data_IF_892120817106
#
_entry.id   IF_892120817106
#
_cell.length_a   1.000
_cell.length_b   1.000
_cell.length_c   1.000
_cell.angle_alpha   90.00
_cell.angle_beta   90.00
_cell.angle_gamma   90.00
#
_symmetry.space_group_name_H-M   'P 1'
#
loop_
_entity.id
_entity.type
_entity.pdbx_description
1 polymer ?
#
# COMPACT_ATOMS: atom_id res chain seq x y z
N UNK A 1 8.19 -24.03 11.15
CA UNK A 1 8.18 -22.91 10.48
C UNK A 1 6.72 -23.02 9.43
N UNK A 2 6.13 -21.66 10.07
CA UNK A 2 4.63 -21.84 9.74
C UNK A 2 4.07 -20.86 9.33
N UNK A 3 3.07 -20.31 8.52
CA UNK A 3 2.87 -18.93 7.98
C UNK A 3 3.22 -17.51 7.93
N UNK A 4 4.41 -17.55 8.90
CA UNK A 4 5.13 -16.16 8.82
C UNK A 4 5.92 -15.59 8.10
N UNK A 5 7.06 -17.04 7.80
CA UNK A 5 8.32 -16.70 6.48
C UNK A 5 7.14 -17.13 5.10
N UNK A 6 5.85 -17.53 5.05
CA UNK A 6 5.44 -17.85 3.81
C UNK A 6 4.59 -16.55 3.37
N UNK A 7 3.90 -15.82 4.37
CA UNK A 7 3.39 -14.46 3.88
C UNK A 7 4.28 -13.03 4.09
N UNK A 8 4.94 -13.72 4.53
CA UNK A 8 6.37 -12.16 4.58
C UNK A 8 7.03 -12.57 2.64
N UNK A 9 7.40 -13.56 2.35
CA UNK A 9 7.56 -14.16 1.12
C UNK A 9 6.97 -13.86 0.03
N UNK A 10 5.87 -14.11 0.55
CA UNK A 10 4.32 -13.85 -0.76
C UNK A 10 4.31 -12.07 -0.85
N UNK A 11 4.34 -11.36 0.48
CA UNK A 11 4.23 -10.01 0.14
C UNK A 11 5.16 -9.48 -0.29
N UNK A 12 6.95 -9.78 0.11
CA UNK A 12 7.62 -9.78 -1.03
C UNK A 12 7.74 -9.86 -2.29
N UNK A 13 7.61 -10.44 -2.57
CA UNK A 13 7.44 -10.92 -4.09
C UNK A 13 6.44 -10.41 -4.92
N UNK A 14 5.06 -9.81 -4.33
CA UNK A 14 4.21 -8.93 -4.80
C UNK A 14 4.72 -7.38 -4.59
N UNK A 15 5.22 -7.16 -3.97
CA UNK A 15 5.81 -5.51 -3.74
C UNK A 15 6.90 -5.43 -4.71
N UNK A 16 7.58 -6.63 -4.45
CA UNK A 16 8.99 -6.90 -5.76
C UNK A 16 8.25 -6.09 -7.15
N UNK A 17 6.73 -6.39 -7.50
CA UNK A 17 6.68 -6.42 -8.84
C UNK A 17 5.59 -5.08 -8.89
N UNK A 18 4.95 -4.56 -7.89
CA UNK A 18 4.72 -3.20 -7.83
C UNK A 18 5.66 -1.96 -8.37
N UNK A 19 7.07 -2.41 -7.37
CA UNK A 19 8.16 -1.73 -7.52
C UNK A 19 8.97 -1.70 -9.43
N UNK A 20 8.74 -3.42 -9.51
CA UNK A 20 8.92 -3.15 -11.20
C UNK A 20 8.39 -2.30 -12.01
N UNK A 21 6.82 -2.46 -12.03
CA UNK A 21 6.45 -1.67 -12.61
C UNK A 21 6.04 -0.07 -12.50
N UNK A 22 6.34 0.14 -11.42
CA UNK A 22 6.85 1.95 -10.84
C UNK A 22 7.72 2.40 -11.49
N UNK A 23 9.19 1.01 -11.48
CA UNK A 23 10.37 1.82 -12.02
C UNK A 23 10.12 1.73 -13.51
N UNK A 24 9.02 1.43 -14.72
CA UNK A 24 9.33 0.79 -16.10
C UNK A 24 8.52 2.24 -16.30
N UNK A 25 7.74 2.72 -15.38
CA UNK A 25 7.05 3.75 -15.86
C UNK A 25 7.70 4.77 -15.60
N UNK A 26 8.56 5.12 -14.32
CA UNK A 26 9.85 5.95 -14.41
C UNK A 26 10.63 5.97 -15.66
N UNK A 27 11.09 4.69 -15.90
CA UNK A 27 12.18 4.46 -17.26
C UNK A 27 11.17 5.01 -18.47
N UNK A 28 9.76 5.23 -18.89
CA UNK A 28 8.76 5.59 -20.05
C UNK A 28 9.09 7.11 -20.39
N UNK A 29 9.10 7.67 -18.73
CA UNK A 29 9.19 9.38 -18.41
C UNK A 29 10.51 10.17 -18.53
N UNK A 30 11.71 9.25 -18.47
CA UNK A 30 13.14 9.90 -18.44
C UNK A 30 13.36 9.53 -20.07
N UNK A 31 12.78 8.98 -21.45
CA UNK A 31 13.01 8.69 -22.52
C UNK A 31 13.04 10.06 -23.05
N UNK A 32 13.87 10.41 -23.69
CA UNK A 32 13.95 11.91 -24.75
C UNK A 32 14.27 11.17 -26.08
N UNK A 33 14.51 11.63 -27.42
CA UNK A 33 14.73 11.82 -28.52
C UNK A 33 14.98 13.19 -29.22
N UNK A 34 16.54 13.26 -29.70
CA UNK A 34 16.96 14.20 -30.45
C UNK A 34 18.37 14.58 -30.21
N UNK A 35 18.80 15.30 -31.15
CA UNK A 35 20.45 15.71 -31.06
C UNK A 35 20.65 17.13 -30.27
N UNK A 36 21.40 17.17 -29.59
CA UNK A 36 22.20 18.79 -28.89
C UNK A 36 21.12 19.26 -28.55
N UNK A 37 20.29 20.08 -29.00
CA UNK A 37 18.88 21.36 -28.19
C UNK A 37 17.57 20.76 -28.84
N UNK A 38 17.18 19.70 -29.50
CA UNK A 38 16.16 19.10 -29.80
C UNK A 38 15.16 18.39 -29.12
N UNK A 39 15.81 17.91 -27.78
CA UNK A 39 15.55 16.83 -27.14
C UNK A 39 13.82 17.07 -26.77
N UNK A 40 13.00 16.08 -27.60
CA UNK A 40 11.68 16.20 -27.24
C UNK A 40 11.48 14.31 -26.45
N UNK A 41 10.83 14.48 -25.15
CA UNK A 41 9.96 13.48 -24.92
C UNK A 41 9.11 12.61 -25.38
N UNK A 42 9.64 11.32 -25.48
CA UNK A 42 9.05 9.70 -26.33
C UNK A 42 7.59 10.12 -26.35
N UNK A 43 7.06 9.94 -24.69
CA UNK A 43 6.10 9.38 -24.41
C UNK A 43 5.31 10.68 -24.06
N UNK A 44 4.24 11.33 -24.74
CA UNK A 44 3.28 12.33 -23.63
C UNK A 44 2.83 11.28 -21.86
N UNK A 45 2.13 12.80 -21.69
CA UNK A 45 1.77 12.13 -20.14
C UNK A 45 0.27 11.53 -20.22
N UNK A 46 0.04 11.74 -21.18
CA UNK A 46 -1.38 10.69 -21.37
C UNK A 46 -0.76 9.72 -21.96
N UNK A 47 -0.08 9.29 -22.56
CA UNK A 47 0.71 8.31 -22.67
C UNK A 47 1.50 7.14 -21.28
N UNK A 48 1.86 8.10 -21.10
CA UNK A 48 2.69 7.14 -19.59
C UNK A 48 1.04 7.24 -18.79
N UNK A 49 -0.15 7.51 -18.71
CA UNK A 49 -0.32 7.83 -17.48
C UNK A 49 -1.78 6.46 -18.35
N UNK A 50 -1.73 6.58 -19.56
CA UNK A 50 -3.08 5.16 -20.23
C UNK A 50 -1.83 3.90 -20.46
N UNK A 51 -0.77 3.58 -19.97
CA UNK A 51 0.31 2.96 -20.03
C UNK A 51 0.07 1.45 -19.20
N UNK A 52 -0.10 0.49 -19.64
CA UNK A 52 -0.22 -0.96 -19.09
C UNK A 52 0.42 -0.76 -17.46
N UNK A 53 1.38 -0.54 -17.31
CA UNK A 53 1.92 -0.38 -16.07
C UNK A 53 0.99 0.26 -14.85
N UNK A 54 -0.04 1.46 -15.18
CA UNK A 54 -0.98 1.70 -14.26
C UNK A 54 -1.93 0.41 -13.93
N UNK A 55 -2.27 -0.19 -14.75
CA UNK A 55 -3.51 -1.40 -14.63
C UNK A 55 -3.02 -2.03 -14.09
N UNK A 56 -1.30 -3.00 -13.89
CA UNK A 56 -0.66 -3.76 -13.06
C UNK A 56 -0.51 -3.08 -11.77
N UNK A 57 0.13 -2.09 -11.70
CA UNK A 57 0.34 -1.36 -10.35
C UNK A 57 -1.11 -1.87 -9.41
N UNK A 58 -1.92 -0.82 -10.13
CA UNK A 58 -3.50 -1.23 -9.45
C UNK A 58 -4.23 -2.59 -8.81
N UNK A 59 -3.74 -3.62 -9.46
CA UNK A 59 -4.63 -5.10 -10.03
C UNK A 59 -3.59 -5.92 -8.69
N UNK A 60 -2.20 -5.62 -8.71
CA UNK A 60 -1.28 -5.80 -8.00
C UNK A 60 -1.70 -5.43 -6.37
N UNK A 61 -1.86 -4.27 -6.19
CA UNK A 61 -1.96 -3.41 -4.93
C UNK A 61 -3.36 -3.82 -4.57
N UNK A 62 -4.74 -3.79 -5.40
CA UNK A 62 -5.70 -4.53 -4.70
C UNK A 62 -5.62 -5.62 -4.26
N UNK A 63 -4.90 -6.74 -4.74
CA UNK A 63 -4.60 -7.98 -4.33
C UNK A 63 -3.70 -8.19 -3.23
N UNK A 64 -2.46 -7.31 -2.99
CA UNK A 64 -2.15 -7.60 -2.00
C UNK A 64 -2.92 -6.40 -0.92
N UNK A 65 -3.91 -5.93 -0.72
CA UNK A 65 -4.96 -5.20 0.29
C UNK A 65 -5.76 -6.20 0.83
N UNK A 66 -6.35 -6.87 -0.38
CA UNK A 66 -7.74 -7.93 -0.04
C UNK A 66 -7.28 -9.07 0.67
N UNK A 67 -5.55 -9.42 0.34
CA UNK A 67 -4.88 -10.52 1.32
C UNK A 67 -4.78 -9.88 2.79
N UNK A 68 -4.21 -8.86 2.93
CA UNK A 68 -3.93 -8.58 4.40
C UNK A 68 -5.18 -8.14 5.05
N UNK A 69 -5.99 -7.66 4.43
CA UNK A 69 -7.32 -7.40 5.27
C UNK A 69 -7.61 -8.53 5.22
N UNK A 70 -7.82 -9.63 4.35
CA UNK A 70 -8.24 -10.63 4.73
C UNK A 70 -7.47 -11.65 5.84
N UNK A 71 -5.88 -11.37 6.07
CA UNK A 71 -5.72 -12.41 7.30
C UNK A 71 -5.89 -11.45 8.07
N UNK A 72 -5.81 -10.00 8.33
CA UNK A 72 -5.85 -9.03 9.69
C UNK A 72 -7.13 -9.47 9.92
N UNK A 73 -8.38 -9.60 9.16
CA UNK A 73 -9.73 -9.72 10.02
C UNK A 73 -9.77 -11.11 10.58
N UNK A 74 -9.09 -12.58 10.20
CA UNK A 74 -9.15 -13.30 10.36
C UNK A 74 -8.14 -13.99 11.60
N UNK A 75 -7.15 -13.29 12.09
CA UNK A 75 -6.25 -13.24 12.89
C UNK A 75 -5.56 -14.16 12.39
N UNK A 76 -5.19 -14.25 11.16
CA UNK A 76 -3.76 -15.04 10.81
C UNK A 76 -2.81 -13.93 10.02
N UNK A 77 -3.21 -12.95 10.21
CA UNK A 77 -1.71 -11.73 9.83
C UNK A 77 -0.76 -11.66 11.00
N UNK A 78 0.49 -12.06 10.26
CA UNK A 78 1.25 -12.53 11.55
C UNK A 78 2.10 -10.84 11.90
N UNK A 79 2.65 -10.85 12.69
CA UNK A 79 3.67 -9.84 13.02
C UNK A 79 4.46 -9.22 11.91
N UNK A 80 5.61 -10.26 11.62
CA UNK A 80 6.24 -9.75 10.60
C UNK A 80 5.94 -9.30 9.18
N UNK A 81 4.61 -10.08 8.73
CA UNK A 81 4.09 -10.17 7.43
C UNK A 81 3.17 -8.60 7.43
N UNK A 82 2.72 -7.76 8.81
CA UNK A 82 2.08 -6.61 9.35
C UNK A 82 3.19 -5.59 9.18
N UNK A 83 4.39 -5.93 9.64
CA UNK A 83 5.17 -4.86 9.05
C UNK A 83 6.33 -4.83 7.67
N UNK A 84 6.29 -5.96 7.23
CA UNK A 84 6.44 -5.71 5.65
C UNK A 84 5.71 -4.69 5.26
N UNK A 85 3.84 -5.13 5.16
CA UNK A 85 3.37 -4.45 4.76
C UNK A 85 3.07 -3.17 4.94
N UNK A 86 2.99 -2.77 6.04
CA UNK A 86 3.34 -1.78 6.12
C UNK A 86 4.84 -0.15 5.66
N UNK A 87 6.23 -0.82 5.99
CA UNK A 87 6.78 -0.53 5.18
C UNK A 87 7.02 -0.54 3.48
N UNK A 88 6.71 -1.69 2.91
CA UNK A 88 6.17 -1.41 1.18
C UNK A 88 5.06 -0.85 0.89
N UNK A 89 4.03 -0.51 1.46
CA UNK A 89 2.75 0.52 1.40
C UNK A 89 3.44 1.80 1.42
N UNK A 90 4.62 2.42 2.52
CA UNK A 90 4.56 3.33 2.26
C UNK A 90 5.58 4.12 1.14
N UNK A 91 6.46 2.58 1.00
CA UNK A 91 7.18 2.98 0.00
C UNK A 91 7.11 2.79 -1.21
N UNK A 92 5.66 1.97 -1.78
CA UNK A 92 5.25 2.22 -2.77
C UNK A 92 4.26 3.65 -2.94
N UNK A 93 3.89 4.30 -2.11
CA UNK A 93 3.39 5.30 -2.17
C UNK A 93 4.19 6.54 -2.36
N UNK A 94 5.32 6.65 -1.22
CA UNK A 94 6.32 8.07 -2.15
C UNK A 94 6.84 7.52 -3.43
N UNK A 95 7.17 6.40 -3.88
CA UNK A 95 7.73 6.03 -4.93
C UNK A 95 6.84 6.97 -6.18
N UNK A 96 5.43 6.91 -5.80
CA UNK A 96 4.38 6.63 -6.98
C UNK A 96 4.18 8.13 -6.49
N UNK A 97 4.21 9.22 -5.73
CA UNK A 97 4.40 10.83 -5.32
C UNK A 97 5.67 11.20 -6.01
N UNK A 98 6.54 10.95 -5.52
CA UNK A 98 7.66 11.08 -6.77
C UNK A 98 7.60 11.44 -8.21
N UNK A 99 7.00 9.95 -8.57
CA UNK A 99 6.93 10.35 -9.99
C UNK A 99 5.87 10.85 -10.59
N UNK A 100 4.64 11.39 -9.37
CA UNK A 100 3.77 12.70 -10.08
C UNK A 100 4.65 13.57 -10.01
N UNK A 101 5.81 13.88 -8.98
CA UNK A 101 6.58 15.03 -9.05
C UNK A 101 7.81 15.37 -10.15
N UNK A 102 8.11 14.29 -10.48
CA UNK A 102 8.96 14.26 -12.07
C UNK A 102 8.07 14.59 -13.31
N UNK A 103 6.94 14.34 -13.34
CA UNK A 103 5.46 14.35 -14.05
C UNK A 103 5.17 15.74 -14.36
N UNK A 104 4.90 16.69 -12.87
CA UNK A 104 4.35 17.84 -12.90
C UNK A 104 5.45 18.35 -13.13
N UNK A 105 6.53 18.33 -12.75
CA UNK A 105 7.67 19.52 -13.69
C UNK A 105 8.07 19.11 -15.02
N UNK A 106 7.84 18.40 -16.02
CA UNK A 106 7.96 18.85 -17.42
C UNK A 106 6.80 19.90 -17.71
N UNK A 107 7.40 20.49 -18.41
CA UNK A 107 6.24 21.78 -19.15
C UNK A 107 4.76 21.81 -19.26
N UNK A 108 3.99 23.17 -18.79
CA UNK A 108 2.57 23.08 -18.62
C UNK A 108 1.98 23.68 -20.26
N UNK A 109 1.55 22.65 -21.02
CA UNK A 109 0.21 23.32 -21.76
C UNK A 109 -0.67 22.79 -21.75
N UNK A 110 -1.19 21.57 -21.62
CA UNK A 110 -2.67 20.93 -21.73
C UNK A 110 -3.14 19.84 -20.94
N UNK A 111 -2.17 19.59 -19.51
CA UNK A 111 -1.83 18.61 -18.53
C UNK A 111 -3.12 18.62 -17.36
N UNK A 112 -3.96 19.84 -17.31
CA UNK A 112 -4.61 19.99 -15.81
C UNK A 112 -5.51 18.11 -15.54
N UNK A 113 -6.08 17.59 -16.48
CA UNK A 113 -6.93 17.04 -16.82
C UNK A 113 -6.07 15.59 -16.32
N UNK A 114 -4.78 15.79 -17.22
CA UNK A 114 -3.64 14.30 -16.83
C UNK A 114 -3.39 14.35 -15.49
N UNK A 115 -2.97 15.41 -14.74
CA UNK A 115 -2.70 15.56 -13.47
C UNK A 115 -3.41 15.04 -12.19
N UNK A 116 -5.05 15.43 -12.42
CA UNK A 116 -6.23 15.04 -11.57
C UNK A 116 -6.52 13.63 -12.25
N UNK A 117 -5.95 12.97 -12.98
CA UNK A 117 -6.24 11.14 -12.92
C UNK A 117 -4.91 10.65 -12.54
N UNK A 118 -3.68 11.11 -12.69
CA UNK A 118 -2.65 10.33 -12.29
C UNK A 118 -2.88 10.74 -10.47
N UNK A 119 -3.28 11.77 -9.94
CA UNK A 119 -3.67 11.90 -8.52
C UNK A 119 -4.74 10.89 -7.90
N UNK A 120 -5.90 10.73 -8.95
CA UNK A 120 -6.86 10.13 -8.28
C UNK A 120 -6.18 8.74 -8.47
N UNK A 121 -5.12 8.28 -9.60
CA UNK A 121 -4.39 6.81 -9.64
C UNK A 121 -3.82 6.35 -8.29
N UNK A 122 -2.74 7.55 -7.89
CA UNK A 122 -2.23 7.65 -6.43
C UNK A 122 -3.05 7.07 -5.39
N UNK A 123 -4.36 7.87 -4.97
CA UNK A 123 -5.67 7.51 -3.99
C UNK A 123 -5.77 6.55 -4.17
N UNK A 124 -6.42 6.05 -5.44
CA UNK A 124 -6.64 4.65 -5.89
C UNK A 124 -5.64 3.96 -5.08
N UNK A 125 -4.35 3.38 -5.42
CA UNK A 125 -3.43 2.50 -4.86
C UNK A 125 -3.04 2.51 -3.75
N UNK A 126 -3.56 3.98 -2.51
CA UNK A 126 -3.62 4.12 -1.40
C UNK A 126 -4.61 3.19 -0.58
N UNK A 127 -5.86 3.62 -1.19
CA UNK A 127 -6.78 3.27 -0.92
C UNK A 127 -7.10 1.42 -1.17
N UNK A 128 -6.45 1.01 -2.03
CA UNK A 128 -6.28 -0.48 -2.23
C UNK A 128 -5.19 -1.09 -1.15
N UNK A 129 -4.12 -0.14 -0.47
CA UNK A 129 -3.74 -0.73 0.69
C UNK A 129 -3.78 0.10 1.67
N UNK A 130 -4.86 -0.21 2.85
CA UNK A 130 -5.43 0.70 4.02
C UNK A 130 -4.63 0.50 4.85
N UNK A 131 -3.68 1.44 5.54
CA UNK A 131 -3.80 1.06 6.90
C UNK A 131 -4.23 0.49 8.22
N UNK A 132 -3.53 -0.65 8.69
CA UNK A 132 -4.19 -1.56 9.42
C UNK A 132 -4.56 -1.05 10.90
N UNK A 133 -3.94 -0.23 11.29
CA UNK A 133 -4.39 0.10 12.44
C UNK A 133 -6.11 0.68 12.68
N UNK A 134 -6.13 1.74 11.34
CA UNK A 134 -7.58 2.02 10.78
C UNK A 134 -9.01 0.87 10.49
N UNK A 135 -8.17 -0.09 10.32
CA UNK A 135 -8.84 -1.18 9.87
C UNK A 135 -9.50 -2.05 11.47
N UNK A 136 -9.09 -1.85 12.42
CA UNK A 136 -8.94 -2.43 14.36
C UNK A 136 -9.87 -1.63 14.27
N UNK A 137 -10.27 -0.29 14.35
CA UNK A 137 -10.73 0.83 14.98
C UNK A 137 -12.16 0.50 14.05
N UNK A 138 -12.33 0.39 13.18
CA UNK A 138 -13.72 0.23 12.29
C UNK A 138 -14.32 -0.79 12.69
N UNK A 139 -13.69 -1.74 12.40
CA UNK A 139 -14.44 -3.22 12.82
C UNK A 139 -15.07 -4.15 14.16
N UNK A 140 -14.77 -3.13 14.83
CA UNK A 140 -15.15 -3.40 16.69
C UNK A 140 -14.76 -4.74 17.08
N UNK A 141 -13.45 -4.96 16.78
CA UNK A 141 -13.13 -6.51 17.12
C UNK A 141 -12.35 -6.82 18.36
N UNK A 142 -12.60 -5.81 19.41
CA UNK A 142 -12.08 -5.53 20.79
C UNK A 142 -13.13 -6.29 21.92
N UNK A 143 -14.30 -6.89 21.31
CA UNK A 143 -15.10 -7.53 21.69
C UNK A 143 -15.03 -9.31 22.00
N UNK A 144 -13.87 -9.33 21.88
CA UNK A 144 -13.80 -10.87 21.61
C UNK A 144 -12.45 -11.70 21.84
N UNK A 145 -12.11 -10.85 23.90
CA UNK A 145 -11.15 -11.85 24.57
C UNK A 145 -11.68 -11.83 25.61
N UNK A 146 -12.08 -13.37 25.61
CA UNK A 146 -12.61 -14.02 26.87
C UNK A 146 -11.45 -14.34 27.52
N UNK A 147 -10.81 -13.54 28.14
CA UNK A 147 -9.92 -13.66 29.48
C UNK A 147 -9.82 -12.34 30.46
N UNK A 148 -9.98 -13.05 31.41
CA UNK A 148 -9.87 -12.19 32.92
C UNK A 148 -11.57 -12.35 33.54
N UNK A 149 -12.56 -12.83 33.04
CA UNK A 149 -13.54 -12.88 33.81
C UNK A 149 -13.54 -14.11 35.29
N UNK A 150 -12.24 -14.71 34.85
CA UNK A 150 -12.00 -15.77 35.81
C UNK A 150 -11.21 -15.71 36.94
N UNK A 151 -10.33 -14.19 36.89
CA UNK A 151 -9.79 -13.79 37.56
C UNK A 151 -10.20 -13.25 39.24
N UNK A 152 -11.08 -12.48 39.16
CA UNK A 152 -12.03 -11.94 40.64
C UNK A 152 -12.69 -12.86 41.24
N UNK A 153 -12.82 -14.15 41.28
CA UNK A 153 -13.69 -14.60 42.13
C UNK A 153 -13.13 -15.22 42.86
N UNK A 154 -12.19 -14.96 43.32
CA UNK A 154 -11.26 -15.47 44.67
C UNK A 154 -10.77 -14.29 45.42
N UNK A 155 -11.59 -13.17 45.93
CA UNK A 155 -11.35 -12.64 47.11
C UNK A 155 -11.79 -13.00 48.06
N UNK A 156 -10.83 -13.80 49.47
CA UNK A 156 -11.60 -13.99 50.83
C UNK A 156 -12.37 -13.17 51.02
N UNK A 157 -13.56 -13.09 51.78
CA UNK A 157 -14.01 -12.14 52.48
C UNK A 157 -12.88 -11.92 54.19
N UNK A 158 -13.14 -10.60 54.15
CA UNK A 158 -12.76 -10.09 55.20
C UNK A 158 -13.11 -10.30 56.31
N UNK A 159 -12.70 -11.68 57.19
CA UNK A 159 -13.04 -12.27 58.92
C UNK A 159 -12.46 -10.77 59.75
N UNK A 160 -13.31 -9.95 60.19
CA UNK A 160 -13.11 -9.46 61.27
C UNK A 160 -14.78 -8.86 61.84
N UNK A 161 -15.41 -8.77 62.75
CA UNK A 161 -14.67 -9.07 63.98
C UNK A 161 -14.94 -8.10 65.09
N UNK A 162 -16.37 -8.82 66.07
CA UNK A 162 -17.09 -8.33 67.41
C UNK A 162 -18.17 -6.97 67.27
#
# INVERSE_FOLDING_TARGET
MGSDFEQKIDLEKKFSRVFSEIKRLESKINKKQGFWFFETHIYSQEDLFNSEHHSKIDSITEKIGSDVISWNRFGQLTEEARYIYEIKRDEVQFDLERVDDIIAQREPTWWEQVESLFKDFIVKVQTNMPQLERILLTTGLLQKIPVLSGFFKKMPKPLGGK
#
